data_IF_485785835066
#
_entry.id   IF_485785835066
#
_cell.length_a   1.000
_cell.length_b   1.000
_cell.length_c   1.000
_cell.angle_alpha   90.00
_cell.angle_beta   90.00
_cell.angle_gamma   90.00
#
_symmetry.space_group_name_H-M   'P 1'
#
loop_
_entity.id
_entity.type
_entity.pdbx_description
1 polymer ?
#
# COMPACT_ATOMS: atom_id res chain seq x y z
N UNK A 1 -13.58 -2.97 -14.69
CA UNK A 1 -11.97 -3.32 -16.10
C UNK A 1 -11.03 -3.47 -15.42
N UNK A 2 -9.66 -3.64 -15.56
CA UNK A 2 -8.39 -4.26 -15.32
C UNK A 2 -7.70 -2.77 -14.76
N UNK A 3 -7.10 -2.41 -13.91
CA UNK A 3 -6.19 -1.17 -13.51
C UNK A 3 -5.21 -1.16 -14.64
N UNK A 4 -4.85 0.39 -15.13
CA UNK A 4 -3.81 0.53 -15.81
C UNK A 4 -2.61 0.74 -15.10
N UNK A 5 -2.50 0.87 -14.04
CA UNK A 5 -1.35 1.06 -12.95
C UNK A 5 -0.60 0.00 -13.61
N UNK A 6 0.76 -0.11 -13.87
CA UNK A 6 1.75 -1.05 -13.98
C UNK A 6 1.83 -2.24 -12.47
N UNK A 7 1.57 -3.38 -12.35
CA UNK A 7 1.92 -4.43 -11.35
C UNK A 7 2.99 -4.75 -11.61
N UNK A 8 3.79 -5.33 -10.33
CA UNK A 8 5.02 -5.54 -10.40
C UNK A 8 5.02 -7.10 -9.44
N UNK A 9 5.51 -7.85 -9.82
CA UNK A 9 5.94 -8.76 -9.11
C UNK A 9 7.08 -8.79 -8.31
N UNK A 10 7.70 -9.07 -7.59
CA UNK A 10 8.45 -9.33 -6.78
C UNK A 10 8.87 -10.61 -6.00
N UNK A 11 10.54 -10.53 -6.24
CA UNK A 11 10.98 -11.50 -5.70
C UNK A 11 10.85 -12.34 -3.99
N UNK A 12 10.67 -13.65 -3.87
CA UNK A 12 10.65 -13.67 -2.26
C UNK A 12 11.39 -13.63 -1.62
N UNK A 13 13.01 -12.92 -1.48
CA UNK A 13 14.01 -12.77 -0.77
C UNK A 13 13.73 -11.57 -0.39
N UNK A 14 13.30 -10.86 0.75
CA UNK A 14 14.03 -9.49 0.47
C UNK A 14 15.05 -8.63 0.06
N UNK A 15 15.92 -9.11 0.52
CA UNK A 15 17.10 -8.72 -0.52
C UNK A 15 16.85 -8.39 -1.61
N UNK A 16 16.54 -9.42 -2.09
CA UNK A 16 15.82 -9.49 -4.05
C UNK A 16 15.31 -8.40 -4.31
N UNK A 17 13.76 -8.69 -2.76
CA UNK A 17 12.69 -7.16 -3.07
C UNK A 17 13.43 -5.46 -3.07
N UNK A 18 14.31 -5.75 -2.23
CA UNK A 18 14.46 -4.13 -1.79
C UNK A 18 15.79 -3.56 -3.29
N UNK A 19 16.15 -4.48 -3.58
CA UNK A 19 16.97 -4.74 -4.70
C UNK A 19 16.13 -4.18 -6.12
N UNK A 20 15.21 -4.71 -6.18
CA UNK A 20 13.85 -4.29 -7.09
C UNK A 20 13.57 -3.29 -7.47
N UNK A 21 13.38 -2.70 -6.07
CA UNK A 21 12.48 -1.35 -5.58
C UNK A 21 13.28 -0.74 -5.81
N UNK A 22 15.10 -0.30 -5.68
CA UNK A 22 15.62 0.36 -6.14
C UNK A 22 15.93 0.95 -7.43
N UNK A 23 14.90 0.69 -8.26
CA UNK A 23 15.16 0.37 -10.00
C UNK A 23 13.76 0.66 -10.33
N UNK A 24 12.72 0.15 -9.69
CA UNK A 24 11.41 0.47 -9.61
C UNK A 24 10.45 2.11 -10.28
N UNK A 25 9.95 1.46 -11.42
CA UNK A 25 9.68 2.92 -12.43
C UNK A 25 8.66 4.30 -11.13
N UNK A 26 7.70 2.89 -10.75
CA UNK A 26 6.48 3.90 -9.45
C UNK A 26 7.66 4.26 -8.55
N UNK A 27 8.62 3.86 -7.65
CA UNK A 27 9.04 4.09 -6.47
C UNK A 27 10.20 5.53 -6.79
N UNK A 28 10.60 5.84 -8.37
CA UNK A 28 11.18 6.49 -8.70
C UNK A 28 10.13 8.21 -8.70
N UNK A 29 8.99 7.78 -9.28
CA UNK A 29 7.86 8.32 -9.63
C UNK A 29 6.97 9.10 -8.27
N UNK A 30 7.46 8.25 -6.93
CA UNK A 30 6.71 8.47 -5.52
C UNK A 30 8.38 10.11 -5.29
N UNK A 31 9.33 9.13 -5.51
CA UNK A 31 10.11 10.03 -5.00
C UNK A 31 10.35 11.43 -5.75
N UNK A 32 9.76 11.64 -6.96
CA UNK A 32 9.83 12.88 -7.75
C UNK A 32 9.08 13.89 -7.32
N UNK A 33 7.41 13.13 -7.20
CA UNK A 33 5.90 13.84 -6.70
C UNK A 33 6.50 13.87 -4.85
N UNK A 34 7.03 13.30 -3.93
CA UNK A 34 7.55 13.81 -2.53
C UNK A 34 8.23 14.82 -3.23
N UNK A 35 9.43 15.07 -3.92
CA UNK A 35 9.86 16.38 -3.83
C UNK A 35 9.49 17.91 -4.52
N UNK A 36 8.75 17.36 -5.57
CA UNK A 36 7.85 18.90 -5.97
C UNK A 36 7.05 19.20 -4.84
N UNK A 37 6.50 18.42 -4.30
CA UNK A 37 5.93 18.63 -2.78
C UNK A 37 6.07 19.21 -1.98
N UNK A 38 7.43 19.07 -1.90
CA UNK A 38 8.58 19.47 -0.28
C UNK A 38 8.28 20.60 0.08
N UNK A 39 7.89 21.68 -0.88
CA UNK A 39 7.69 23.09 -0.67
C UNK A 39 6.74 23.40 -0.43
N UNK A 40 5.77 22.75 -0.03
CA UNK A 40 4.34 22.90 -0.17
C UNK A 40 3.87 23.46 2.03
N UNK A 41 3.51 24.70 2.16
CA UNK A 41 3.59 24.92 3.45
C UNK A 41 2.25 24.28 4.28
N UNK A 42 1.40 24.00 3.66
CA UNK A 42 0.41 22.99 4.03
C UNK A 42 0.51 21.30 3.70
N UNK A 43 1.06 21.20 3.73
CA UNK A 43 1.57 19.67 3.51
C UNK A 43 2.44 19.20 4.98
N UNK A 44 1.54 18.57 5.74
CA UNK A 44 2.18 17.91 6.78
C UNK A 44 3.30 17.23 6.53
N UNK A 45 4.36 17.34 7.91
CA UNK A 45 5.71 17.44 8.05
C UNK A 45 5.78 16.06 8.74
N UNK A 46 4.90 15.58 9.27
CA UNK A 46 4.99 14.49 10.75
C UNK A 46 3.79 13.46 10.77
N UNK A 47 2.99 13.71 9.70
CA UNK A 47 2.02 12.43 9.79
C UNK A 47 2.67 11.84 8.37
N UNK A 48 2.22 10.82 8.47
CA UNK A 48 1.90 9.85 6.91
C UNK A 48 1.04 10.68 6.09
N UNK A 49 1.80 10.81 4.75
CA UNK A 49 1.07 11.57 3.87
C UNK A 49 1.69 10.54 2.50
N UNK A 50 0.55 10.38 1.74
CA UNK A 50 0.78 9.52 0.54
C UNK A 50 1.57 10.15 -0.31
N UNK A 51 2.65 9.61 -1.31
CA UNK A 51 3.22 10.46 -2.13
C UNK A 51 3.28 11.32 -3.43
N UNK A 52 1.60 10.79 -3.72
CA UNK A 52 0.65 11.66 -4.84
C UNK A 52 -0.73 11.68 -4.77
N UNK A 53 -1.18 12.40 -5.20
CA UNK A 53 -3.02 12.60 -5.48
C UNK A 53 -3.35 12.73 -3.93
N UNK A 54 -4.73 12.15 -3.80
CA UNK A 54 -5.24 12.03 -2.74
C UNK A 54 -5.42 10.79 -1.96
N UNK A 55 -5.05 11.02 -0.29
CA UNK A 55 -5.47 10.27 0.81
C UNK A 55 -6.67 10.03 1.26
N UNK A 56 -7.45 9.23 1.37
CA UNK A 56 -8.30 8.46 2.38
C UNK A 56 -8.47 7.72 3.33
N UNK A 57 -9.08 7.00 3.54
CA UNK A 57 -9.27 5.54 4.74
C UNK A 57 -7.59 5.06 4.98
N UNK A 58 -7.18 5.62 6.23
CA UNK A 58 -6.32 3.85 6.54
C UNK A 58 -6.85 2.67 6.89
N UNK A 59 -6.41 1.71 5.70
CA UNK A 59 -6.26 0.54 5.28
C UNK A 59 -5.79 -0.59 6.38
N UNK A 60 -5.40 -1.74 6.82
CA UNK A 60 -5.32 -3.30 6.91
C UNK A 60 -4.01 -2.79 7.71
N UNK A 61 -4.18 -2.09 8.68
CA UNK A 61 -2.64 -1.69 9.26
C UNK A 61 -2.35 -2.84 10.34
N UNK A 62 -1.30 -3.39 9.78
CA UNK A 62 -0.86 -4.70 10.95
C UNK A 62 0.87 -4.56 10.47
N UNK A 63 1.15 -5.54 11.92
CA UNK A 63 2.48 -6.23 11.95
C UNK A 63 2.87 -6.88 11.32
N UNK A 64 3.39 -7.71 10.59
CA UNK A 64 3.63 -8.56 9.77
C UNK A 64 5.71 -8.75 9.43
N UNK A 65 6.11 -9.52 9.83
CA UNK A 65 7.49 -9.83 9.25
C UNK A 65 8.40 -8.72 9.10
N UNK A 66 8.74 -8.98 10.91
CA UNK A 66 9.25 -7.58 11.69
C UNK A 66 9.07 -6.44 10.89
N UNK A 67 7.82 -5.66 10.79
CA UNK A 67 7.90 -4.64 10.17
C UNK A 67 6.33 -3.88 10.36
N UNK A 68 6.02 -2.37 10.65
CA UNK A 68 4.46 -2.04 10.43
C UNK A 68 4.34 -1.56 8.97
N UNK A 69 3.04 -2.26 8.77
CA UNK A 69 2.35 -2.00 7.09
C UNK A 69 1.20 -1.52 7.31
N UNK A 70 1.28 0.17 6.69
CA UNK A 70 0.22 0.71 6.45
C UNK A 70 -0.44 0.41 5.27
N UNK A 71 -1.75 0.38 5.24
CA UNK A 71 -2.46 0.16 4.02
C UNK A 71 -3.27 1.68 3.75
N UNK A 72 -4.12 1.92 2.42
CA UNK A 72 -5.00 3.06 2.67
C UNK A 72 -5.40 3.39 1.44
N UNK A 73 -6.65 4.05 1.25
CA UNK A 73 -7.12 4.27 -0.39
C UNK A 73 -6.19 5.24 -0.79
N UNK A 74 -5.71 4.95 -1.95
CA UNK A 74 -4.93 5.96 -2.99
C UNK A 74 -5.44 5.56 -4.15
N UNK A 75 -4.94 6.95 -4.89
CA UNK A 75 -5.70 7.16 -6.39
C UNK A 75 -5.12 7.50 -7.36
N UNK A 76 -4.16 6.60 -8.06
CA UNK A 76 -3.43 6.82 -9.08
C UNK A 76 -3.52 7.74 -10.30
N UNK A 77 -2.71 8.54 -10.57
CA UNK A 77 -3.21 10.00 -11.55
C UNK A 77 -4.20 9.15 -13.23
N UNK A 78 -2.94 8.20 -13.35
CA UNK A 78 -3.82 7.46 -14.49
C UNK A 78 -5.36 6.92 -14.51
N UNK A 79 -5.91 6.77 -13.81
CA UNK A 79 -7.05 6.48 -13.50
C UNK A 79 -8.04 7.34 -12.76
N UNK A 80 -7.41 9.20 -12.66
CA UNK A 80 -8.49 10.09 -12.62
C UNK A 80 -9.01 10.45 -13.62
N UNK A 81 -10.52 10.24 -13.85
CA UNK A 81 -11.13 10.58 -14.85
C UNK A 81 -11.87 11.66 -14.88
N UNK A 82 -12.44 12.74 -15.61
CA UNK A 82 -13.50 13.73 -15.45
C UNK A 82 -14.26 13.21 -15.97
N UNK A 83 -15.57 13.16 -15.20
CA UNK A 83 -17.14 13.41 -15.97
C UNK A 83 -17.95 14.33 -15.79
N UNK A 84 -18.83 13.97 -16.46
CA UNK A 84 -19.93 15.15 -16.42
C UNK A 84 -20.76 15.39 -15.19
N UNK A 85 -20.17 14.95 -14.14
CA UNK A 85 -21.16 14.85 -12.94
C UNK A 85 -19.93 14.51 -11.72
N UNK A 86 -18.60 14.91 -12.18
CA UNK A 86 -16.93 15.07 -11.21
C UNK A 86 -16.16 14.11 -11.92
N UNK A 87 -15.12 13.91 -11.04
CA UNK A 87 -13.98 12.58 -11.03
C UNK A 87 -14.19 11.84 -10.67
N UNK A 88 -14.52 10.29 -11.72
CA UNK A 88 -14.29 9.44 -10.86
C UNK A 88 -12.56 9.26 -10.92
N UNK A 89 -12.36 8.64 -9.24
CA UNK A 89 -11.20 7.76 -9.53
C UNK A 89 -11.31 6.78 -8.63
N UNK A 90 -10.45 5.94 -9.15
CA UNK A 90 -10.18 4.16 -8.96
C UNK A 90 -9.79 4.26 -7.70
N UNK A 91 -10.36 3.68 -6.41
CA UNK A 91 -9.19 3.18 -5.47
C UNK A 91 -8.61 2.21 -5.62
N UNK A 92 -7.77 2.48 -5.33
CA UNK A 92 -6.41 1.30 -5.19
C UNK A 92 -6.10 1.34 -3.38
N UNK A 93 -5.39 0.04 -3.32
CA UNK A 93 -4.70 0.47 -1.92
C UNK A 93 -3.16 0.66 -1.85
N UNK A 94 -2.63 1.41 -1.47
CA UNK A 94 -1.47 2.46 -1.21
C UNK A 94 -0.60 1.50 -0.05
N UNK A 95 0.51 1.38 -0.60
CA UNK A 95 1.38 0.97 0.62
C UNK A 95 2.53 1.30 1.12
N UNK A 96 2.64 1.42 2.88
CA UNK A 96 3.52 1.69 3.24
C UNK A 96 4.12 0.99 4.47
N UNK A 97 5.58 0.98 4.60
CA UNK A 97 6.13 0.02 5.58
C UNK A 97 6.95 0.85 6.75
N UNK A 98 7.46 0.72 7.98
CA UNK A 98 7.68 0.92 8.67
C UNK A 98 8.58 0.50 9.80
N UNK A 99 9.23 0.59 10.54
CA UNK A 99 9.89 0.05 11.84
C UNK A 99 9.90 0.50 13.12
N UNK A 100 9.69 1.69 12.79
CA UNK A 100 9.41 2.81 15.04
C UNK A 100 8.03 3.56 14.64
N UNK A 101 7.01 3.15 14.05
CA UNK A 101 5.92 4.48 13.67
C UNK A 101 5.72 5.54 13.35
N UNK A 102 7.09 5.58 12.97
CA UNK A 102 7.36 7.55 12.68
C UNK A 102 7.64 7.53 11.07
N UNK A 103 9.00 6.70 10.81
CA UNK A 103 9.54 7.07 9.61
C UNK A 103 8.97 6.20 8.59
N UNK A 104 7.81 6.66 7.44
CA UNK A 104 7.38 5.38 6.59
C UNK A 104 7.91 5.61 5.54
N UNK A 105 8.22 4.38 5.01
CA UNK A 105 8.91 3.83 3.09
C UNK A 105 7.95 4.21 2.38
N UNK A 106 7.14 4.62 1.20
CA UNK A 106 6.45 4.30 -0.08
C UNK A 106 7.10 2.86 -0.18
N UNK A 107 5.99 1.86 -0.80
CA UNK A 107 5.73 0.56 -1.31
C UNK A 107 4.81 1.36 -2.83
N UNK A 108 5.33 -0.06 -3.86
CA UNK A 108 3.92 0.17 -4.54
C UNK A 108 2.55 -0.03 -3.96
N UNK A 109 1.67 -0.24 -4.77
CA UNK A 109 0.42 -0.25 -4.39
C UNK A 109 0.25 -1.79 -4.29
N UNK A 110 -0.35 -1.91 -3.27
CA UNK A 110 -0.84 -3.18 -2.82
C UNK A 110 -1.80 -4.38 -3.43
N UNK A 111 -2.85 -3.12 -3.73
CA UNK A 111 -4.45 -4.12 -3.90
C UNK A 111 -4.69 -3.18 -5.16
N UNK A 112 -5.19 -3.96 -6.11
CA UNK A 112 -5.27 -2.70 -7.85
C UNK A 112 -6.90 -3.73 -7.89
N UNK A 113 -7.80 -2.79 -8.60
CA UNK A 113 -8.82 -3.16 -9.36
C UNK A 113 -9.16 -4.06 -10.05
N UNK A 114 -9.42 -5.60 -9.97
CA UNK A 114 -9.24 -6.61 -10.62
C UNK A 114 -10.06 -7.82 -10.07
N UNK A 115 -11.48 -8.09 -10.70
CA UNK A 115 -12.25 -7.83 -11.27
C UNK A 115 -13.03 -6.95 -10.62
N UNK A 116 -12.85 -5.83 -9.51
CA UNK A 116 -13.65 -4.83 -9.22
C UNK A 116 -13.53 -3.52 -9.57
N UNK A 117 -14.65 -2.73 -9.65
CA UNK A 117 -14.15 -1.53 -10.34
C UNK A 117 -13.31 -0.16 -9.19
N UNK A 118 -13.28 -0.73 -8.20
CA UNK A 118 -12.57 0.05 -6.54
C UNK A 118 -12.20 -0.63 -5.88
N UNK A 119 -11.41 -0.85 -5.07
CA UNK A 119 -10.48 -1.47 -3.53
C UNK A 119 -11.51 -0.73 -2.42
N UNK A 120 -12.05 -0.64 -2.19
CA UNK A 120 -12.69 0.36 -0.96
C UNK A 120 -11.95 -0.33 0.50
N UNK A 121 -12.42 0.32 1.48
CA UNK A 121 -11.75 0.63 2.54
C UNK A 121 -12.06 -1.12 3.48
N UNK A 122 -10.98 -1.62 3.93
CA UNK A 122 -10.93 -3.51 5.10
C UNK A 122 -10.16 -3.19 5.91
N UNK A 123 -10.09 -4.38 6.09
CA UNK A 123 -8.52 -4.49 7.35
C UNK A 123 -8.30 -6.22 6.67
N UNK A 124 -6.64 -6.35 7.23
CA UNK A 124 -6.19 -7.41 7.59
C UNK A 124 -5.82 -8.42 8.77
N UNK A 125 -6.02 -9.66 8.11
CA UNK A 125 -5.51 -10.97 9.03
C UNK A 125 -4.17 -11.11 8.95
N UNK A 126 -3.30 -11.60 10.06
CA UNK A 126 -1.87 -12.12 9.88
C UNK A 126 -1.87 -13.45 10.16
N UNK A 127 -1.38 -14.45 9.61
CA UNK A 127 -1.12 -15.83 9.80
C UNK A 127 0.19 -15.38 9.71
N UNK A 128 0.72 -16.75 10.02
CA UNK A 128 2.10 -17.08 10.30
C UNK A 128 3.38 -16.78 8.72
N UNK A 129 2.33 -17.09 7.95
CA UNK A 129 2.84 -17.42 6.43
C UNK A 129 2.51 -16.16 5.41
N UNK A 130 1.35 -14.77 5.95
CA UNK A 130 0.56 -14.59 5.37
C UNK A 130 -0.04 -13.46 5.98
N UNK A 131 -0.14 -12.48 4.83
CA UNK A 131 -1.39 -11.53 5.25
C UNK A 131 -2.85 -11.40 4.44
N UNK A 132 -3.56 -12.09 5.19
CA UNK A 132 -5.19 -11.87 4.25
C UNK A 132 -6.15 -10.37 4.23
N UNK A 133 -6.09 -9.66 2.74
CA UNK A 133 -6.96 -8.30 3.21
C UNK A 133 -8.40 -8.91 3.09
N UNK A 134 -9.20 -8.58 3.99
CA UNK A 134 -10.50 -8.56 3.22
C UNK A 134 -11.05 -7.04 3.15
N UNK A 135 -11.59 -6.46 2.28
CA UNK A 135 -12.06 -5.24 2.06
C UNK A 135 -13.38 -5.45 1.01
N UNK A 136 -13.91 -4.30 0.45
CA UNK A 136 -15.22 -4.23 -0.30
C UNK A 136 -14.77 -3.94 -1.70
N UNK A 137 -14.99 -4.75 -2.66
CA UNK A 137 -15.06 -4.20 -4.11
C UNK A 137 -16.10 -4.22 -4.51
N UNK A 138 -15.86 -2.84 -5.38
CA UNK A 138 -17.38 -2.40 -6.09
C UNK A 138 -17.41 -3.89 -7.54
N UNK A 139 -18.70 -3.10 -7.71
CA UNK A 139 -19.74 -4.44 -8.09
C UNK A 139 -19.28 -6.06 -8.04
N UNK A 140 -18.12 -6.33 -6.62
CA UNK A 140 -17.87 -7.58 -6.45
C UNK A 140 -18.47 -7.28 -5.04
N UNK A 141 -19.13 -6.41 -3.87
CA UNK A 141 -19.66 -6.80 -2.84
C UNK A 141 -17.85 -7.16 -1.49
N UNK A 142 -18.85 -6.87 -0.57
CA UNK A 142 -18.05 -7.16 0.50
C UNK A 142 -17.42 -8.50 0.45
N UNK A 143 -15.98 -9.45 0.75
CA UNK A 143 -15.51 -10.40 0.62
C UNK A 143 -14.76 -10.80 -0.68
N UNK A 144 -13.95 -10.60 -1.02
CA UNK A 144 -12.84 -11.15 -1.71
C UNK A 144 -11.29 -11.23 -1.04
N UNK A 145 -11.07 -12.37 -0.22
CA UNK A 145 -10.04 -12.42 0.19
C UNK A 145 -8.52 -12.57 -0.53
N UNK A 146 -7.69 -11.32 -0.83
CA UNK A 146 -6.68 -11.09 -1.46
C UNK A 146 -5.89 -10.94 -0.70
N UNK A 147 -4.68 -12.71 -0.84
CA UNK A 147 -3.61 -13.10 -0.59
C UNK A 147 -2.57 -12.54 -0.57
N UNK A 148 -1.88 -11.50 0.30
CA UNK A 148 -0.29 -11.11 0.54
C UNK A 148 0.45 -11.98 0.55
N UNK A 149 1.05 -13.01 0.26
CA UNK A 149 2.12 -13.78 0.48
C UNK A 149 3.42 -13.24 0.47
N UNK A 150 4.07 -12.31 0.20
CA UNK A 150 5.71 -10.82 0.00
C UNK A 150 5.01 -10.11 0.10
N UNK A 151 5.13 -9.59 1.59
CA UNK A 151 5.55 -8.17 1.70
C UNK A 151 6.77 -8.13 2.89
N UNK A 152 7.76 -7.46 2.39
CA UNK A 152 8.94 -7.19 3.01
C UNK A 152 9.57 -7.64 3.87
N UNK A 153 10.03 -8.70 4.32
CA UNK A 153 11.29 -9.23 5.62
C UNK A 153 12.26 -9.07 5.88
N UNK A 154 12.59 -8.06 6.87
CA UNK A 154 13.82 -8.41 7.28
C UNK A 154 14.02 -9.78 8.02
N UNK A 155 14.92 -10.27 7.10
CA UNK A 155 15.52 -11.61 7.29
C UNK A 155 16.43 -11.78 9.11
N UNK A 156 16.12 -11.20 10.18
CA UNK A 156 16.08 -11.29 11.19
C UNK A 156 15.65 -12.28 11.82
N UNK A 157 15.96 -13.22 12.19
CA UNK A 157 15.27 -14.41 13.11
C UNK A 157 16.01 -13.78 14.31
N UNK A 158 14.83 -13.93 15.44
CA UNK A 158 14.74 -13.53 16.93
C UNK A 158 13.55 -13.46 17.50
N UNK A 159 12.47 -14.50 17.74
CA UNK A 159 12.50 -14.51 19.09
C UNK A 159 12.21 -13.34 19.65
N UNK A 160 11.05 -13.40 20.43
CA UNK A 160 10.41 -14.22 21.36
C UNK A 160 8.37 -14.58 21.32
N UNK A 161 7.92 -14.99 22.25
CA UNK A 161 6.52 -14.98 22.84
C UNK A 161 6.41 -14.42 23.14
N UNK A 162 5.43 -13.01 23.70
CA UNK A 162 5.15 -12.47 25.10
C UNK A 162 4.13 -13.30 25.54
N UNK A 163 4.75 -13.90 26.62
CA UNK A 163 4.15 -14.34 27.73
C UNK A 163 3.89 -13.57 28.70
N UNK A 164 2.76 -12.72 29.07
CA UNK A 164 2.45 -11.50 29.67
C UNK A 164 1.69 -12.75 31.65
N UNK A 165 2.33 -12.25 32.52
CA UNK A 165 2.20 -13.07 33.79
C UNK A 165 0.55 -13.17 33.99
#
# INVERSE_FOLDING_TARGET
MASKVPKYTFAKTLAEQEDQLKSNPMMERFAASRKSLSSDPYRPIYHYVNPENDLNDPNGLCYWQNRWHLFYQGYPDSEITSTGSGSKKVVHWGHAVNDDLVHWRDLPYAIYPDPEESCFSGATLVENDRVIAMYHGSEQGTWLPFLMTHCYSTGKKSQDRLSFP
#
